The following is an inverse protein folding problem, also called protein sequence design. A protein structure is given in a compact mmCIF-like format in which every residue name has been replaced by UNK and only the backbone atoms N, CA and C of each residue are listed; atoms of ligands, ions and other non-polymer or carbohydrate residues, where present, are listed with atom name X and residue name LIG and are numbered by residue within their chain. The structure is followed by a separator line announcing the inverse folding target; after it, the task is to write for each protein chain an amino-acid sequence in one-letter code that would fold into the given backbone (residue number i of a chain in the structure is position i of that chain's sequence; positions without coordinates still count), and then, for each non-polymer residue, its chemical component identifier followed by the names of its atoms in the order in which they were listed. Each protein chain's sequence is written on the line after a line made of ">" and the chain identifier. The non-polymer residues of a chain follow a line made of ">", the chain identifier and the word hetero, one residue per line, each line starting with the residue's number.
data_IF_676332472650
#
_entry.id   IF_676332472650
#
_cell.length_a   1.000
_cell.length_b   1.000
_cell.length_c   1.000
_cell.angle_alpha   90.00
_cell.angle_beta   90.00
_cell.angle_gamma   90.00
#
_symmetry.space_group_name_H-M   'P 1'
#
loop_
_entity.id
_entity.type
_entity.pdbx_description
1 polymer ?
#
# COMPACT_ATOMS: atom_id res chain seq x y z
N UNK A 1 -7.26 62.52 -27.37
CA UNK A 1 -6.09 62.11 -27.33
C UNK A 1 -5.62 61.83 -25.85
N UNK A 2 -4.89 60.59 -25.60
CA UNK A 2 -4.09 60.69 -24.84
C UNK A 2 -2.81 59.51 -25.23
N UNK A 3 -1.66 60.18 -24.57
CA UNK A 3 -0.04 59.74 -24.96
C UNK A 3 -0.01 58.27 -25.08
N UNK A 4 0.62 57.26 -26.04
CA UNK A 4 1.31 56.57 -26.05
C UNK A 4 3.09 56.47 -25.46
N UNK A 5 3.01 55.78 -24.29
CA UNK A 5 3.99 55.04 -23.52
C UNK A 5 4.74 53.76 -24.57
N UNK A 6 5.94 53.88 -24.87
CA UNK A 6 6.40 53.12 -25.78
C UNK A 6 7.35 52.17 -24.46
N UNK A 7 7.33 50.85 -24.39
CA UNK A 7 7.97 49.80 -23.82
C UNK A 7 9.14 49.37 -24.59
N UNK A 8 10.33 49.98 -24.33
CA UNK A 8 11.95 49.23 -24.87
C UNK A 8 11.68 47.67 -24.73
N UNK A 9 11.99 46.79 -25.56
CA UNK A 9 12.83 45.56 -25.64
C UNK A 9 14.32 45.84 -25.21
N UNK A 10 14.32 45.20 -24.04
CA UNK A 10 16.27 44.65 -23.97
C UNK A 10 15.85 43.40 -23.72
N UNK A 11 16.06 42.45 -25.64
CA UNK A 11 16.41 41.13 -25.38
C UNK A 11 18.09 40.92 -24.29
N UNK A 12 18.36 40.26 -23.54
CA UNK A 12 18.99 39.74 -22.58
C UNK A 12 19.85 38.45 -23.49
N UNK A 13 20.63 38.27 -24.14
CA UNK A 13 21.54 37.02 -24.56
C UNK A 13 21.73 36.22 -23.74
N UNK A 14 22.07 34.77 -23.83
CA UNK A 14 22.28 33.31 -22.79
C UNK A 14 23.93 33.76 -22.76
N UNK A 15 24.13 33.64 -21.38
CA UNK A 15 25.23 33.44 -20.58
C UNK A 15 25.72 32.22 -20.90
N UNK A 16 26.85 31.73 -21.49
CA UNK A 16 28.07 30.88 -21.69
C UNK A 16 28.13 31.05 -21.21
N UNK A 17 28.17 29.53 -20.02
CA UNK A 17 28.88 29.33 -19.27
C UNK A 17 30.26 28.02 -19.64
N UNK A 18 31.44 28.46 -19.30
CA UNK A 18 32.80 27.97 -19.83
C UNK A 18 33.11 27.53 -18.38
N UNK A 19 33.66 26.39 -18.08
CA UNK A 19 34.46 25.43 -17.58
C UNK A 19 35.78 26.39 -17.03
N UNK A 20 35.96 26.99 -15.57
CA UNK A 20 37.33 27.61 -15.49
C UNK A 20 37.53 26.44 -14.47
N UNK A 21 38.70 26.04 -14.10
CA UNK A 21 39.57 25.96 -13.05
C UNK A 21 39.78 24.60 -12.49
N UNK A 22 40.25 23.46 -13.06
CA UNK A 22 40.94 22.41 -12.18
C UNK A 22 41.67 23.20 -10.78
N UNK A 23 41.33 23.33 -9.74
CA UNK A 23 42.45 23.55 -8.60
C UNK A 23 42.40 22.25 -8.04
N UNK A 24 43.85 22.05 -7.54
CA UNK A 24 44.03 21.09 -6.84
C UNK A 24 44.13 20.93 -5.21
N UNK A 25 43.00 20.47 -5.44
CA UNK A 25 42.55 20.43 -3.53
C UNK A 25 43.06 18.78 -3.38
N UNK A 26 44.38 19.55 -2.76
CA UNK A 26 45.01 18.42 -2.04
C UNK A 26 44.74 17.54 -0.60
N UNK A 27 44.72 15.87 -1.14
CA UNK A 27 44.70 15.52 0.12
C UNK A 27 44.30 15.80 1.58
N UNK A 28 43.06 16.19 2.12
CA UNK A 28 42.26 15.54 3.56
C UNK A 28 41.80 14.26 3.50
N UNK A 29 42.34 13.39 3.27
CA UNK A 29 41.86 12.39 3.68
C UNK A 29 42.31 11.93 5.04
N UNK A 30 41.70 12.42 6.54
CA UNK A 30 41.12 12.49 7.53
C UNK A 30 41.47 11.26 7.50
N UNK A 31 42.45 10.48 8.06
CA UNK A 31 42.66 9.12 9.01
C UNK A 31 41.52 8.31 9.32
N UNK A 32 40.91 7.70 8.47
CA UNK A 32 39.38 6.92 9.19
C UNK A 32 40.26 6.06 10.00
N UNK A 33 40.35 6.19 11.36
CA UNK A 33 40.77 4.90 12.51
C UNK A 33 40.79 3.35 12.02
N UNK A 34 42.03 3.07 11.50
CA UNK A 34 42.19 1.95 11.44
C UNK A 34 41.44 1.42 12.34
N UNK A 35 39.99 0.07 11.67
CA UNK A 35 39.29 -0.78 12.90
C UNK A 35 40.37 -1.34 14.07
N UNK A 36 40.17 -0.84 15.35
CA UNK A 36 41.86 -1.97 16.30
C UNK A 36 41.40 -3.51 15.48
N UNK A 37 42.61 -4.10 15.80
CA UNK A 37 42.56 -5.69 15.41
C UNK A 37 41.65 -6.46 16.33
N UNK A 38 40.71 -6.62 16.29
CA UNK A 38 39.66 -7.33 17.57
C UNK A 38 38.63 -7.27 17.31
N UNK A 39 37.89 -7.43 15.82
CA UNK A 39 36.44 -7.29 15.31
C UNK A 39 37.30 -9.33 15.14
N UNK A 40 36.26 -10.20 16.10
CA UNK A 40 36.29 -11.18 16.21
C UNK A 40 35.69 -11.83 15.03
N UNK A 41 36.15 -12.62 14.06
CA UNK A 41 35.76 -12.96 13.03
C UNK A 41 34.50 -13.39 13.52
N UNK A 42 33.22 -13.35 12.28
CA UNK A 42 32.00 -13.58 12.91
C UNK A 42 31.92 -15.38 13.20
N UNK A 43 31.23 -15.39 14.25
CA UNK A 43 31.10 -16.66 15.21
C UNK A 43 30.31 -17.37 13.93
N UNK A 44 31.01 -18.81 13.02
CA UNK A 44 30.37 -19.98 12.14
C UNK A 44 29.27 -20.47 12.37
N UNK A 45 27.63 -20.23 12.35
CA UNK A 45 26.70 -20.32 12.59
C UNK A 45 26.89 -22.14 12.69
N UNK A 46 26.37 -22.99 13.57
CA UNK A 46 26.63 -24.26 13.77
C UNK A 46 25.55 -24.53 12.72
N UNK A 47 25.95 -26.10 12.67
CA UNK A 47 25.17 -27.17 11.46
C UNK A 47 23.75 -26.67 11.64
N UNK A 48 23.46 -26.75 12.98
CA UNK A 48 21.88 -26.87 13.46
C UNK A 48 20.99 -25.68 12.96
N UNK A 49 21.71 -24.54 13.69
CA UNK A 49 21.90 -23.34 12.90
C UNK A 49 21.42 -23.09 11.29
N UNK A 50 22.32 -23.66 10.24
CA UNK A 50 22.38 -23.78 9.12
C UNK A 50 21.28 -24.50 8.31
N UNK A 51 20.97 -25.68 9.33
CA UNK A 51 19.97 -26.85 8.64
C UNK A 51 18.10 -25.47 8.96
N UNK A 52 18.53 -24.90 10.18
CA UNK A 52 17.42 -24.10 10.46
C UNK A 52 16.73 -23.35 9.41
N UNK A 53 17.72 -22.21 8.62
CA UNK A 53 17.64 -21.70 8.25
C UNK A 53 17.19 -22.48 6.21
N UNK A 54 17.75 -23.21 6.28
CA UNK A 54 17.38 -24.27 4.94
C UNK A 54 16.06 -24.23 5.01
N UNK A 55 15.50 -24.96 6.31
CA UNK A 55 14.29 -25.33 6.50
C UNK A 55 13.31 -23.90 6.60
N UNK A 56 13.97 -22.67 7.00
CA UNK A 56 13.18 -21.36 6.83
C UNK A 56 13.11 -21.06 5.01
N UNK A 57 14.11 -21.22 4.26
CA UNK A 57 14.20 -20.83 2.89
C UNK A 57 13.32 -21.98 1.93
N UNK A 58 13.44 -23.09 2.69
CA UNK A 58 12.91 -24.49 1.68
C UNK A 58 11.26 -24.03 1.29
N UNK A 59 11.13 -24.14 -0.20
CA UNK A 59 10.35 -23.55 -0.99
C UNK A 59 9.92 -22.17 -1.38
N UNK A 60 10.96 -21.43 -0.51
CA UNK A 60 10.63 -19.78 -0.75
C UNK A 60 10.77 -19.77 -2.80
N UNK A 61 10.19 -18.83 -2.98
CA UNK A 61 10.87 -18.31 -4.62
C UNK A 61 10.11 -19.44 -5.68
N UNK A 62 9.54 -20.53 -5.28
CA UNK A 62 9.13 -21.42 -6.47
C UNK A 62 7.32 -21.46 -6.77
N UNK A 63 6.84 -20.27 -7.34
CA UNK A 63 5.36 -20.50 -7.16
C UNK A 63 5.22 -21.95 -8.12
N UNK A 64 4.38 -22.89 -7.62
CA UNK A 64 3.87 -23.73 -8.33
C UNK A 64 3.19 -23.18 -9.97
N UNK A 65 3.55 -23.86 -10.82
CA UNK A 65 2.80 -23.56 -12.18
C UNK A 65 1.70 -24.22 -12.22
N UNK A 66 0.67 -23.03 -11.48
CA UNK A 66 -0.67 -24.02 -11.97
C UNK A 66 -1.82 -22.26 -12.50
N UNK A 67 -2.61 -23.25 -13.53
CA UNK A 67 -3.31 -22.29 -13.95
C UNK A 67 -4.71 -21.10 -13.41
N UNK A 68 -4.40 -19.83 -12.80
CA UNK A 68 -5.17 -19.11 -12.24
C UNK A 68 -6.45 -19.96 -12.10
N UNK A 69 -7.37 -19.93 -10.94
CA UNK A 69 -8.28 -20.20 -10.93
C UNK A 69 -9.00 -19.91 -9.27
N UNK A 70 -10.00 -19.18 -9.39
CA UNK A 70 -10.47 -18.31 -8.30
C UNK A 70 -10.84 -19.06 -7.27
N UNK A 71 -10.83 -18.46 -5.92
CA UNK A 71 -11.29 -18.94 -4.68
C UNK A 71 -12.92 -18.50 -4.77
N UNK A 72 -13.62 -19.50 -3.78
CA UNK A 72 -15.14 -19.50 -3.85
C UNK A 72 -15.91 -18.22 -3.02
N UNK A 73 -14.51 -18.00 -2.12
CA UNK A 73 -14.83 -16.52 -1.66
C UNK A 73 -14.97 -15.60 -2.76
N UNK A 74 -14.20 -15.65 -3.58
CA UNK A 74 -14.16 -14.67 -4.58
C UNK A 74 -15.25 -14.55 -5.92
N UNK A 75 -15.88 -15.72 -5.95
CA UNK A 75 -16.94 -16.52 -6.75
C UNK A 75 -18.03 -15.68 -5.91
N UNK A 76 -18.14 -15.68 -4.50
CA UNK A 76 -19.54 -15.01 -3.82
C UNK A 76 -19.33 -13.74 -3.73
N UNK A 77 -18.21 -12.89 -3.64
CA UNK A 77 -18.13 -11.44 -3.80
C UNK A 77 -18.68 -11.28 -5.25
N UNK A 78 -18.01 -11.51 -6.11
CA UNK A 78 -18.99 -11.05 -7.66
C UNK A 78 -20.00 -11.42 -7.78
N UNK A 79 -20.82 -12.17 -7.43
CA UNK A 79 -22.38 -12.79 -7.29
C UNK A 79 -23.32 -11.99 -6.38
N UNK A 80 -22.30 -11.49 -4.87
CA UNK A 80 -23.34 -10.88 -4.06
C UNK A 80 -23.32 -9.44 -4.73
N UNK A 81 -22.30 -8.75 -5.05
CA UNK A 81 -22.65 -7.47 -5.78
C UNK A 81 -23.09 -6.78 -6.93
N UNK A 82 -23.69 -8.19 -7.57
CA UNK A 82 -25.22 -7.63 -7.96
C UNK A 82 -26.00 -7.17 -7.41
N UNK A 83 -26.28 -7.09 -6.64
CA UNK A 83 -27.41 -6.34 -5.87
C UNK A 83 -26.90 -6.21 -4.51
N UNK A 84 -25.97 -6.29 -3.74
CA UNK A 84 -25.76 -5.42 -2.51
C UNK A 84 -24.39 -4.88 -2.75
N UNK A 85 -24.05 -3.80 -1.91
CA UNK A 85 -23.16 -3.95 -1.30
C UNK A 85 -22.47 -4.78 -0.23
N UNK A 86 -20.59 -4.99 -0.69
CA UNK A 86 -20.03 -5.95 -0.24
C UNK A 86 -18.66 -5.32 0.50
N UNK A 87 -18.48 -5.86 1.65
CA UNK A 87 -17.30 -5.78 2.58
C UNK A 87 -16.81 -7.40 2.72
N UNK A 88 -15.54 -7.19 1.38
CA UNK A 88 -14.71 -8.39 2.08
C UNK A 88 -13.53 -8.25 2.51
N UNK A 89 -13.32 -9.51 3.48
CA UNK A 89 -12.39 -9.24 4.48
C UNK A 89 -11.70 -10.50 4.33
N UNK A 90 -10.62 -10.67 4.05
CA UNK A 90 -9.59 -11.52 3.77
C UNK A 90 -7.90 -11.09 3.67
N UNK A 91 -6.74 -11.78 4.10
CA UNK A 91 -5.84 -11.67 4.78
C UNK A 91 -5.20 -10.87 3.22
N UNK A 92 -4.17 -10.20 3.61
CA UNK A 92 -3.31 -9.94 2.62
C UNK A 92 -2.40 -10.52 2.01
N UNK A 93 -2.31 -10.75 0.09
CA UNK A 93 -2.12 -11.65 -0.85
C UNK A 93 -3.09 -12.87 -0.84
N UNK A 94 -4.58 -12.74 -0.42
CA UNK A 94 -5.42 -13.82 -0.94
C UNK A 94 -6.22 -13.29 -2.15
N UNK A 95 -5.95 -12.07 -2.50
CA UNK A 95 -6.60 -11.89 -3.82
C UNK A 95 -7.99 -11.35 -4.22
N UNK A 96 -7.80 -10.40 -2.78
CA UNK A 96 -9.04 -9.46 -2.88
C UNK A 96 -8.98 -8.64 -3.89
N UNK A 97 -8.05 -8.13 -4.47
CA UNK A 97 -7.69 -7.00 -6.05
C UNK A 97 -8.49 -7.68 -6.84
N UNK A 98 -8.49 -9.30 -7.31
CA UNK A 98 -8.88 -9.98 -8.48
C UNK A 98 -10.66 -9.51 -8.71
N UNK A 99 -10.94 -9.71 -6.99
CA UNK A 99 -12.36 -9.34 -7.29
C UNK A 99 -12.63 -7.52 -7.94
N UNK A 100 -12.11 -6.83 -7.09
CA UNK A 100 -12.34 -5.46 -7.86
C UNK A 100 -11.88 -5.23 -9.41
N UNK A 101 -11.15 -6.03 -9.94
CA UNK A 101 -10.59 -6.45 -11.51
C UNK A 101 -11.50 -6.69 -12.03
N UNK A 102 -12.16 -8.13 -11.38
CA UNK A 102 -14.00 -8.34 -12.49
C UNK A 102 -14.56 -7.31 -12.15
N UNK A 103 -15.15 -7.06 -11.39
CA UNK A 103 -16.42 -6.16 -11.52
C UNK A 103 -15.94 -4.85 -11.95
N UNK A 104 -14.81 -4.46 -11.67
CA UNK A 104 -14.57 -3.23 -12.99
C UNK A 104 -14.26 -3.23 -14.03
N UNK A 105 -14.53 -4.05 -14.60
CA UNK A 105 -14.44 -5.46 -16.44
C UNK A 105 -15.67 -4.93 -16.75
N UNK A 106 -16.74 -5.66 -15.81
CA UNK A 106 -18.32 -5.86 -15.44
C UNK A 106 -18.74 -4.41 -15.67
N UNK A 107 -18.44 -3.48 -14.93
CA UNK A 107 -19.07 -2.15 -15.26
C UNK A 107 -18.36 -1.23 -16.56
N UNK A 108 -17.30 -1.27 -16.57
CA UNK A 108 -16.71 -0.83 -18.21
C UNK A 108 -17.54 -1.52 -19.08
N UNK A 109 -17.44 -3.21 -19.02
CA UNK A 109 -18.63 -3.91 -20.29
C UNK A 109 -19.93 -2.78 -20.39
N UNK A 110 -20.53 -2.61 -19.80
CA UNK A 110 -21.71 -2.26 -19.28
C UNK A 110 -21.78 -0.60 -19.93
N UNK A 111 -20.60 -0.21 -20.06
CA UNK A 111 -20.61 1.59 -20.35
C UNK A 111 -21.11 2.47 -18.97
N UNK A 112 -20.84 2.19 -17.60
CA UNK A 112 -20.60 2.40 -16.71
C UNK A 112 -19.48 2.85 -16.19
N UNK A 113 -19.48 3.88 -14.96
CA UNK A 113 -18.24 4.45 -14.24
C UNK A 113 -17.94 3.77 -13.01
N UNK A 114 -16.52 4.10 -12.51
CA UNK A 114 -16.42 3.13 -11.29
C UNK A 114 -14.78 4.10 -10.65
N UNK A 115 -15.29 4.04 -9.50
CA UNK A 115 -13.93 4.97 -8.70
C UNK A 115 -13.22 3.74 -8.11
N UNK A 116 -12.12 3.58 -8.29
CA UNK A 116 -10.73 2.86 -7.29
C UNK A 116 -10.48 3.50 -6.15
N UNK A 117 -10.58 3.42 -4.96
CA UNK A 117 -10.15 4.10 -3.65
C UNK A 117 -9.05 3.51 -3.11
N UNK A 118 -7.63 4.12 -2.83
CA UNK A 118 -6.61 3.78 -1.68
C UNK A 118 -6.51 4.73 -0.55
N UNK A 119 -6.00 4.37 0.18
CA UNK A 119 -5.25 5.07 1.31
C UNK A 119 -3.97 5.55 1.23
N UNK A 120 -3.50 5.45 0.00
CA UNK A 120 -2.01 6.34 -0.12
C UNK A 120 -2.14 6.57 -1.45
N UNK A 121 -1.11 7.70 -1.77
CA UNK A 121 -0.76 8.12 -2.93
C UNK A 121 0.14 7.02 -4.08
N UNK A 122 0.84 6.67 -3.12
CA UNK A 122 1.80 5.50 -3.77
C UNK A 122 0.99 4.66 -4.40
N UNK A 123 0.36 3.67 -3.42
CA UNK A 123 -0.84 2.76 -3.87
C UNK A 123 -1.67 3.06 -5.02
N UNK A 124 -2.13 4.59 -4.88
CA UNK A 124 -2.82 4.80 -6.14
C UNK A 124 -1.86 4.81 -7.53
N UNK A 125 -0.97 5.45 -7.29
CA UNK A 125 -0.11 5.26 -8.92
C UNK A 125 0.27 3.86 -9.27
N UNK A 126 0.28 3.21 -8.11
CA UNK A 126 0.62 1.32 -8.65
C UNK A 126 -0.52 0.53 -9.24
N UNK A 127 -1.68 1.39 -8.88
CA UNK A 127 -3.00 1.04 -9.14
C UNK A 127 -3.34 1.86 -10.58
N UNK A 128 -3.06 2.50 -10.87
CA UNK A 128 -3.12 3.59 -11.78
C UNK A 128 -2.40 2.97 -13.18
N UNK A 129 -1.35 2.12 -13.10
CA UNK A 129 -0.39 1.87 -13.79
C UNK A 129 -0.98 0.84 -14.14
N UNK A 130 -1.24 -0.26 -13.24
CA UNK A 130 -1.86 -1.89 -13.13
C UNK A 130 -3.19 -2.11 -14.12
N UNK A 131 -3.99 -0.69 -13.61
CA UNK A 131 -5.25 -0.87 -14.40
C UNK A 131 -5.43 -0.21 -16.08
N UNK A 132 -4.58 0.33 -16.26
CA UNK A 132 -3.75 1.28 -17.63
C UNK A 132 -3.72 0.21 -17.64
N UNK A 133 -2.25 -0.57 -18.30
CA UNK A 133 -1.79 -1.75 -19.01
C UNK A 133 -3.17 -2.75 -18.86
N UNK A 134 -3.89 -3.00 -18.31
CA UNK A 134 -5.34 -4.39 -17.99
C UNK A 134 -5.97 -3.72 -18.95
N UNK A 135 -7.17 -2.53 -19.02
CA UNK A 135 -8.33 -1.67 -19.39
C UNK A 135 -7.85 -1.04 -20.98
N UNK A 136 -6.74 -0.65 -20.91
CA UNK A 136 -5.99 0.57 -21.51
C UNK A 136 -6.24 1.80 -20.91
N UNK A 137 -4.93 2.84 -21.30
CA UNK A 137 -4.87 3.89 -20.91
C UNK A 137 -6.61 4.93 -21.18
N UNK A 138 -6.54 5.10 -22.27
CA UNK A 138 -8.02 5.65 -22.51
C UNK A 138 -9.17 5.79 -21.54
N UNK A 139 -9.03 4.41 -21.11
CA UNK A 139 -10.32 4.24 -19.81
C UNK A 139 -9.71 4.66 -18.33
N UNK A 140 -9.14 4.50 -18.05
CA UNK A 140 -8.28 4.99 -16.80
C UNK A 140 -7.85 5.91 -16.38
N UNK A 141 -8.04 7.09 -15.26
CA UNK A 141 -7.75 8.26 -14.96
C UNK A 141 -7.32 8.29 -13.68
N UNK A 142 -6.64 9.26 -13.25
CA UNK A 142 -6.17 8.90 -11.60
C UNK A 142 -6.41 10.67 -11.18
N UNK A 143 -6.64 10.45 -9.85
CA UNK A 143 -6.87 11.88 -9.23
C UNK A 143 -6.31 11.77 -7.95
N UNK A 144 -5.61 12.08 -7.93
CA UNK A 144 -4.76 12.72 -6.12
C UNK A 144 -4.47 14.56 -5.86
N UNK A 145 -4.18 14.94 -4.90
CA UNK A 145 -4.01 16.07 -4.82
C UNK A 145 -2.96 16.67 -5.49
N UNK A 146 -1.99 15.94 -6.03
CA UNK A 146 -0.61 16.61 -6.82
C UNK A 146 -0.50 16.04 -8.03
N UNK A 147 -1.69 14.85 -8.47
CA UNK A 147 -1.81 14.71 -9.71
C UNK A 147 -3.34 14.16 -10.52
N UNK A 148 -3.22 14.79 -11.28
CA UNK A 148 -4.70 14.92 -12.40
C UNK A 148 -4.63 14.45 -13.82
N UNK A 149 -4.91 13.52 -14.28
CA UNK A 149 -4.90 12.68 -15.41
C UNK A 149 -6.09 12.21 -16.11
N UNK A 150 -6.76 12.74 -17.29
CA UNK A 150 -7.78 11.85 -17.83
C UNK A 150 -9.36 11.29 -16.84
N UNK A 151 -9.36 13.02 -16.37
CA UNK A 151 -10.36 12.80 -15.18
C UNK A 151 -11.63 12.70 -15.74
N UNK A 152 -12.27 12.37 -16.82
CA UNK A 152 -13.29 11.99 -17.52
C UNK A 152 -13.08 10.57 -17.72
N UNK A 153 -12.22 9.99 -17.70
CA UNK A 153 -12.15 8.36 -17.99
C UNK A 153 -13.12 7.64 -17.29
N UNK A 154 -13.97 6.72 -17.64
CA UNK A 154 -14.94 5.97 -16.95
C UNK A 154 -14.33 4.87 -15.63
N UNK A 155 -12.90 4.69 -15.33
CA UNK A 155 -12.36 3.97 -14.59
C UNK A 155 -11.19 5.38 -14.11
N UNK A 156 -11.48 6.11 -12.36
CA UNK A 156 -11.17 6.91 -12.01
C UNK A 156 -10.31 6.29 -10.60
N UNK A 157 -8.66 6.19 -10.97
CA UNK A 157 -8.14 5.87 -9.24
C UNK A 157 -7.31 7.05 -8.55
N UNK A 158 -8.07 6.79 -7.54
CA UNK A 158 -7.84 8.06 -6.93
C UNK A 158 -7.56 7.91 -5.16
N UNK A 159 -6.98 8.83 -4.21
CA UNK A 159 -7.29 8.36 -2.96
C UNK A 159 -8.52 8.96 -2.22
N UNK A 160 -8.69 7.86 -1.54
CA UNK A 160 -10.28 7.88 -0.69
C UNK A 160 -11.05 9.78 -0.13
N UNK A 161 -9.42 10.02 0.14
CA UNK A 161 -9.87 12.11 0.51
C UNK A 161 -9.93 12.50 -0.70
N UNK A 162 -9.44 12.30 -1.87
CA UNK A 162 -10.18 12.92 -3.03
C UNK A 162 -11.51 12.51 -3.70
N UNK A 163 -12.45 11.26 -3.65
CA UNK A 163 -13.09 10.54 -4.09
C UNK A 163 -14.38 11.89 -2.63
N UNK A 164 -14.03 11.29 -1.14
CA UNK A 164 -14.57 12.13 -0.12
C UNK A 164 -14.92 13.69 -0.67
N UNK A 165 -13.82 14.24 -0.97
CA UNK A 165 -13.89 15.94 -1.50
C UNK A 165 -14.64 16.09 -2.51
N UNK A 166 -14.78 14.91 -3.61
CA UNK A 166 -15.98 14.97 -5.09
C UNK A 166 -17.33 15.02 -4.31
N UNK A 167 -17.33 14.26 -2.98
CA UNK A 167 -19.06 13.54 -2.71
C UNK A 167 -19.20 14.86 -2.12
N UNK A 168 -18.81 15.55 -1.26
CA UNK A 168 -18.60 17.21 -0.85
C UNK A 168 -19.06 18.35 -1.89
N UNK A 169 -18.22 17.87 -2.85
CA UNK A 169 -17.84 19.02 -3.71
C UNK A 169 -19.76 19.24 -4.48
N UNK A 170 -20.26 17.91 -4.85
CA UNK A 170 -21.53 17.46 -5.59
C UNK A 170 -22.66 17.89 -4.41
N UNK A 171 -22.77 17.83 -3.22
CA UNK A 171 -23.50 17.69 -2.32
C UNK A 171 -23.51 19.18 -1.86
N UNK A 172 -22.83 20.13 -2.04
CA UNK A 172 -22.29 21.64 -2.00
C UNK A 172 -23.23 22.38 -3.42
N UNK A 173 -23.12 21.60 -4.52
CA UNK A 173 -23.34 22.33 -6.25
C UNK A 173 -24.72 21.43 -5.85
N UNK A 174 -25.73 20.58 -5.36
CA UNK A 174 -26.54 19.75 -5.52
C UNK A 174 -26.46 19.19 -6.99
N UNK A 175 -25.30 18.82 -7.24
CA UNK A 175 -25.45 17.81 -8.12
C UNK A 175 -25.05 16.35 -8.00
N UNK A 176 -24.73 15.25 -8.66
CA UNK A 176 -24.66 14.27 -8.71
C UNK A 176 -23.05 13.63 -9.23
N UNK A 177 -22.72 12.98 -8.30
CA UNK A 177 -21.11 12.47 -8.69
C UNK A 177 -21.71 11.38 -9.49
N UNK A 178 -20.83 11.24 -10.82
CA UNK A 178 -20.58 11.04 -12.18
C UNK A 178 -20.15 9.25 -12.19
N UNK A 179 -20.56 8.37 -10.80
CA UNK A 179 -20.07 7.08 -10.31
C UNK A 179 -21.07 6.75 -10.74
N UNK A 180 -21.13 5.15 -10.91
CA UNK A 180 -21.99 3.78 -10.52
C UNK A 180 -21.59 2.99 -9.66
N UNK A 181 -20.41 3.15 -9.57
CA UNK A 181 -19.65 2.05 -8.48
C UNK A 181 -18.15 2.57 -7.64
N UNK A 182 -17.98 2.20 -6.81
CA UNK A 182 -17.21 2.27 -5.87
C UNK A 182 -16.39 1.48 -4.86
N UNK A 183 -14.83 1.08 -5.15
CA UNK A 183 -14.10 0.22 -4.75
C UNK A 183 -13.44 1.31 -3.84
N UNK A 184 -13.73 0.92 -2.25
CA UNK A 184 -12.97 1.13 -1.20
C UNK A 184 -11.98 0.42 -0.77
N UNK A 185 -10.80 0.49 -1.52
CA UNK A 185 -9.91 -0.42 -0.67
C UNK A 185 -8.79 0.01 0.45
N UNK A 186 -8.41 -1.10 1.08
CA UNK A 186 -7.95 -1.48 2.59
C UNK A 186 -8.99 -0.29 3.54
N UNK A 187 -10.13 -0.82 3.22
CA UNK A 187 -11.18 -0.25 4.46
C UNK A 187 -10.61 -0.33 5.57
N UNK A 188 -9.97 -1.32 5.92
CA UNK A 188 -9.53 -1.45 7.90
C UNK A 188 -9.04 0.01 7.79
N UNK A 189 -8.73 1.16 7.20
CA UNK A 189 -8.18 1.97 7.81
C UNK A 189 -9.33 3.08 8.43
N UNK A 190 -10.37 2.57 8.33
CA UNK A 190 -11.74 3.54 8.90
C UNK A 190 -11.05 3.53 10.36
N UNK A 191 -10.18 2.39 10.76
CA UNK A 191 -9.97 2.28 11.99
C UNK A 191 -8.93 3.51 12.38
N UNK A 192 -7.82 3.56 12.02
CA UNK A 192 -7.26 4.99 12.39
C UNK A 192 -7.88 5.69 12.69
N UNK A 193 -6.94 6.25 14.07
CA UNK A 193 -7.00 7.10 14.98
C UNK A 193 -6.83 8.96 14.15
N UNK A 194 -6.13 9.33 13.27
CA UNK A 194 -6.34 10.52 12.61
C UNK A 194 -6.95 10.49 11.45
N UNK A 195 -7.03 9.35 10.75
CA UNK A 195 -7.69 9.59 9.66
C UNK A 195 -8.87 8.85 9.12
N UNK A 196 -9.36 7.71 9.96
CA UNK A 196 -10.35 6.88 10.02
C UNK A 196 -11.97 7.34 9.66
N UNK A 197 -12.07 8.91 9.94
CA UNK A 197 -13.06 9.57 10.04
C UNK A 197 -13.44 10.05 8.32
N UNK A 198 -12.16 9.56 7.30
CA UNK A 198 -12.37 10.26 5.74
C UNK A 198 -12.95 8.98 5.23
N UNK A 199 -12.98 7.29 5.71
CA UNK A 199 -13.16 6.43 5.03
C UNK A 199 -14.74 6.64 6.04
N UNK A 200 -15.51 6.91 6.95
CA UNK A 200 -16.46 6.98 7.95
C UNK A 200 -17.13 8.02 6.97
N UNK A 201 -16.45 9.20 6.56
CA UNK A 201 -17.37 10.60 5.39
C UNK A 201 -17.83 9.72 4.24
N UNK A 202 -16.77 9.05 3.78
CA UNK A 202 -16.78 8.92 2.30
C UNK A 202 -18.13 7.84 2.25
N UNK A 203 -17.82 6.87 3.35
CA UNK A 203 -19.17 5.92 3.17
C UNK A 203 -20.57 6.49 3.09
N UNK A 204 -21.27 7.32 4.37
CA UNK A 204 -21.83 8.36 4.70
C UNK A 204 -22.39 9.01 3.43
N UNK A 205 -21.64 9.99 2.85
CA UNK A 205 -21.57 10.71 1.88
C UNK A 205 -22.16 9.83 0.25
N UNK A 206 -21.56 8.45 0.18
CA UNK A 206 -21.97 7.87 -0.98
C UNK A 206 -23.51 8.16 -1.07
N UNK A 207 -24.19 8.06 -2.06
CA UNK A 207 -25.57 7.73 -2.13
C UNK A 207 -25.71 6.94 -2.27
N UNK A 208 -27.05 6.06 -2.10
CA UNK A 208 -27.32 4.45 -2.11
C UNK A 208 -27.69 4.13 -3.88
N UNK A 209 -27.76 4.47 -4.97
CA UNK A 209 -27.69 4.46 -5.83
C UNK A 209 -26.09 3.99 -6.34
N UNK A 210 -24.79 4.35 -5.77
CA UNK A 210 -23.49 4.07 -5.62
C UNK A 210 -23.59 2.82 -5.31
N UNK A 211 -23.16 1.70 -5.80
CA UNK A 211 -22.71 0.45 -5.14
C UNK A 211 -21.49 0.30 -5.21
N UNK A 212 -21.34 -0.21 -3.48
CA UNK A 212 -19.96 -0.38 -2.97
C UNK A 212 -19.05 -1.32 -2.52
N UNK A 213 -17.63 -1.81 -3.26
CA UNK A 213 -17.11 -3.44 -2.64
C UNK A 213 -16.29 -2.03 -1.81
N UNK A 214 -16.13 -2.61 -0.45
CA UNK A 214 -15.18 -2.75 0.51
C UNK A 214 -14.05 -3.60 0.50
N UNK A 215 -13.13 -3.30 0.38
CA UNK A 215 -11.98 -4.77 0.48
C UNK A 215 -11.27 -4.40 1.34
N UNK A 216 -11.14 -5.05 2.43
CA UNK A 216 -10.18 -4.97 4.00
C UNK A 216 -9.19 -6.34 4.06
N UNK A 217 -8.30 -6.25 5.40
CA UNK A 217 -7.52 -7.09 5.76
C UNK A 217 -8.77 -7.65 6.81
N UNK A 218 -8.21 -8.81 7.23
CA UNK A 218 -8.75 -9.32 8.93
C UNK A 218 -9.74 -8.34 9.43
N UNK A 219 -10.73 -7.93 9.62
CA UNK A 219 -11.39 -7.30 10.88
C UNK A 219 -12.42 -8.29 11.74
N UNK A 220 -11.83 -7.72 12.84
CA UNK A 220 -12.54 -8.90 13.97
C UNK A 220 -14.06 -8.62 14.05
N UNK A 221 -14.48 -7.53 14.09
CA UNK A 221 -16.26 -7.47 13.83
C UNK A 221 -16.65 -6.75 12.60
N UNK A 222 -16.76 -7.53 11.46
CA UNK A 222 -16.65 -7.17 10.46
C UNK A 222 -18.28 -6.83 9.97
N UNK A 223 -18.77 -7.78 10.93
CA UNK A 223 -20.19 -7.88 10.47
C UNK A 223 -20.90 -6.92 11.80
N UNK A 224 -20.49 -6.54 12.88
CA UNK A 224 -20.71 -5.16 13.43
C UNK A 224 -20.56 -3.89 12.31
N UNK A 225 -19.40 -4.15 11.82
CA UNK A 225 -19.45 -2.94 10.81
C UNK A 225 -20.09 -2.77 9.41
N UNK A 226 -20.25 -4.11 8.76
CA UNK A 226 -21.44 -4.08 7.49
C UNK A 226 -22.99 -3.80 8.07
N UNK A 227 -23.44 -4.11 9.77
CA UNK A 227 -24.15 -3.36 10.18
C UNK A 227 -24.24 -1.52 10.03
N UNK A 228 -23.18 -1.54 10.52
CA UNK A 228 -23.47 0.04 10.56
C UNK A 228 -23.43 1.17 9.38
N UNK A 229 -22.55 0.23 8.21
CA UNK A 229 -22.90 0.42 6.71
C UNK A 229 -24.31 0.83 6.56
N UNK A 230 -25.04 -0.53 6.52
CA UNK A 230 -26.55 -0.71 6.36
C UNK A 230 -27.29 0.73 7.06
N UNK A 231 -27.46 0.66 7.96
CA UNK A 231 -27.76 1.64 9.28
C UNK A 231 -27.63 2.90 8.71
N UNK A 232 -26.31 3.82 8.14
CA UNK A 232 -26.02 4.90 7.68
C UNK A 232 -26.42 4.91 5.85
N UNK A 233 -26.23 4.24 5.23
CA UNK A 233 -26.48 4.08 3.43
C UNK A 233 -27.93 3.80 3.39
N UNK A 234 -28.85 2.70 4.29
CA UNK A 234 -29.97 2.32 4.03
C UNK A 234 -29.92 1.16 3.12
N UNK A 235 -28.95 0.69 2.85
CA UNK A 235 -28.54 -0.50 1.36
C UNK A 235 -28.10 -1.49 2.54
N UNK A 236 -28.50 -2.98 1.54
CA UNK A 236 -28.10 -4.25 2.44
C UNK A 236 -26.38 -4.14 2.07
N UNK A 237 -25.60 -4.87 3.22
CA UNK A 237 -23.87 -5.50 2.86
C UNK A 237 -23.68 -6.50 2.97
N UNK A 238 -23.38 -7.20 2.23
CA UNK A 238 -22.78 -9.14 2.41
C UNK A 238 -21.75 -8.81 2.86
N UNK A 239 -21.00 -9.60 3.93
CA UNK A 239 -19.72 -9.66 3.82
C UNK A 239 -19.62 -11.30 4.00
N UNK A 240 -18.52 -10.99 3.71
CA UNK A 240 -17.71 -11.91 2.73
C UNK A 240 -16.28 -12.47 4.16
N UNK A 241 -16.26 -12.96 4.64
CA UNK A 241 -14.81 -13.41 5.27
C UNK A 241 -14.00 -14.78 5.06
N UNK A 242 -13.02 -14.40 4.42
CA UNK A 242 -12.13 -15.53 4.46
C UNK A 242 -11.57 -15.55 5.63
N UNK A 243 -12.20 -16.78 6.59
CA UNK A 243 -11.42 -17.74 7.82
C UNK A 243 -10.17 -18.22 7.24
N UNK A 244 -9.29 -18.73 8.00
CA UNK A 244 -8.01 -19.06 7.26
C UNK A 244 -6.72 -18.77 7.16
N UNK A 245 -5.87 -19.37 6.80
CA UNK A 245 -4.16 -19.09 6.69
C UNK A 245 -4.16 -18.31 5.40
N UNK A 246 -3.24 -17.46 5.53
CA UNK A 246 -2.88 -16.75 4.29
C UNK A 246 -2.68 -18.27 3.35
N UNK A 247 -2.60 -17.70 1.99
CA UNK A 247 -2.29 -18.45 0.80
C UNK A 247 -0.86 -18.46 0.47
N UNK A 248 -0.17 -17.58 0.85
CA UNK A 248 1.05 -17.48 1.16
C UNK A 248 1.59 -17.82 2.82
N UNK A 249 2.50 -18.50 2.60
CA UNK A 249 3.16 -18.91 4.21
C UNK A 249 4.02 -17.75 4.47
N UNK A 250 3.68 -16.93 5.74
CA UNK A 250 5.03 -15.90 6.17
C UNK A 250 5.66 -16.09 7.20
N UNK A 251 6.94 -17.00 6.87
CA UNK A 251 7.97 -17.16 7.66
C UNK A 251 8.96 -15.71 8.14
N UNK A 252 9.16 -15.64 9.68
CA UNK A 252 10.19 -14.21 10.19
C UNK A 252 11.34 -14.72 9.92
N UNK A 253 12.33 -13.98 9.73
CA UNK A 253 13.51 -14.25 10.65
C UNK A 253 14.28 -13.51 10.74
N UNK A 254 15.77 -13.01 11.47
CA UNK A 254 16.43 -12.25 12.31
C UNK A 254 17.13 -12.08 11.66
N UNK A 255 17.62 -11.02 10.68
CA UNK A 255 18.49 -10.81 10.23
C UNK A 255 19.56 -10.23 10.99
N UNK A 256 20.96 -11.02 11.32
CA UNK A 256 21.91 -10.20 12.03
C UNK A 256 23.19 -9.40 11.39
N UNK A 257 23.63 -8.19 12.23
CA UNK A 257 24.46 -7.40 11.18
C UNK A 257 25.69 -8.22 10.66
N UNK A 258 26.23 -9.33 10.63
CA UNK A 258 27.14 -10.58 9.95
C UNK A 258 26.56 -10.93 8.63
N UNK A 259 25.27 -10.52 8.01
CA UNK A 259 24.26 -11.02 7.37
C UNK A 259 23.80 -12.26 7.50
N UNK A 260 24.14 -12.75 8.62
CA UNK A 260 23.35 -14.22 8.89
C UNK A 260 21.86 -14.65 9.67
N UNK A 261 21.05 -15.18 8.47
CA UNK A 261 19.73 -14.99 9.04
C UNK A 261 19.57 -16.07 10.00
N UNK A 262 18.44 -15.90 10.50
CA UNK A 262 18.16 -16.88 11.79
C UNK A 262 16.59 -17.09 12.01
N UNK A 263 16.19 -18.38 11.88
CA UNK A 263 14.76 -18.23 12.32
C UNK A 263 14.18 -17.73 13.45
N UNK A 264 13.04 -16.75 13.39
CA UNK A 264 12.61 -15.96 14.23
C UNK A 264 11.63 -16.81 14.98
N UNK A 265 11.18 -17.96 15.02
CA UNK A 265 10.46 -19.07 15.83
C UNK A 265 10.62 -20.27 15.23
N UNK A 266 10.68 -21.19 16.50
CA UNK A 266 11.39 -22.70 16.57
C UNK A 266 9.94 -23.39 15.99
N UNK A 267 10.11 -24.70 15.76
CA UNK A 267 9.40 -26.01 15.52
C UNK A 267 7.74 -25.75 15.92
N UNK A 268 8.04 -25.05 17.23
CA UNK A 268 6.50 -24.78 17.85
C UNK A 268 6.22 -23.81 18.15
N UNK A 269 6.66 -22.69 17.44
CA UNK A 269 6.27 -21.27 17.72
C UNK A 269 6.21 -20.85 18.80
N UNK A 270 7.12 -21.26 19.16
CA UNK A 270 7.85 -20.68 20.11
C UNK A 270 9.25 -19.53 19.85
N UNK A 271 9.81 -18.39 20.44
CA UNK A 271 10.38 -17.59 19.99
C UNK A 271 11.85 -18.78 20.43
N UNK A 272 12.88 -18.40 19.15
CA UNK A 272 13.68 -18.80 18.79
C UNK A 272 15.12 -18.41 20.25
N UNK A 273 15.06 -19.10 21.12
CA UNK A 273 16.39 -19.14 22.24
C UNK A 273 17.74 -18.28 22.03
N UNK A 274 18.05 -19.01 20.30
CA UNK A 274 19.08 -18.32 20.08
C UNK A 274 19.38 -16.65 20.20
N UNK A 275 18.10 -16.29 19.79
CA UNK A 275 17.96 -14.72 19.36
C UNK A 275 18.08 -13.92 20.92
N UNK A 276 18.07 -14.78 22.18
CA UNK A 276 18.15 -14.25 23.23
C UNK A 276 19.55 -13.65 23.45
N UNK A 277 20.23 -14.47 23.35
CA UNK A 277 21.88 -13.96 23.13
C UNK A 277 22.02 -12.72 22.76
N UNK A 278 21.61 -12.68 21.69
CA UNK A 278 22.14 -10.93 20.67
C UNK A 278 21.60 -10.13 21.83
N UNK A 279 20.33 -10.39 22.40
CA UNK A 279 19.83 -9.20 23.08
C UNK A 279 20.64 -8.80 24.44
N UNK A 280 20.99 -10.45 25.18
CA UNK A 280 21.96 -9.93 26.15
C UNK A 280 23.12 -9.26 26.26
N UNK A 281 24.00 -9.97 24.86
CA UNK A 281 24.95 -8.99 24.32
C UNK A 281 24.96 -7.75 24.05
N UNK A 282 24.18 -7.31 23.27
CA UNK A 282 23.63 -6.17 23.45
C UNK A 282 23.10 -4.98 24.54
N UNK A 283 22.72 -5.48 25.72
CA UNK A 283 22.53 -5.14 27.10
C UNK A 283 23.72 -4.51 27.35
N UNK A 284 24.52 -5.97 27.77
CA UNK A 284 26.13 -6.17 28.39
C UNK A 284 27.40 -5.13 27.89
N UNK A 285 27.07 -4.96 26.39
CA UNK A 285 28.13 -4.02 25.67
C UNK A 285 27.24 -2.21 26.05
N UNK A 286 26.06 -2.14 25.98
CA UNK A 286 25.44 -0.99 26.35
C UNK A 286 25.89 -0.58 27.70
N UNK A 287 26.06 -1.49 28.86
CA UNK A 287 26.08 -1.03 30.16
C UNK A 287 27.55 -1.23 30.49
N UNK A 288 28.71 -1.31 29.75
CA UNK A 288 29.96 -1.86 29.55
C UNK A 288 30.24 -0.17 29.03
N UNK A 289 29.31 -0.08 27.94
CA UNK A 289 30.20 1.71 27.29
C UNK A 289 29.47 2.66 28.75
N UNK A 290 28.34 2.24 29.23
CA UNK A 290 27.74 3.50 30.22
C UNK A 290 28.70 3.49 31.47
N UNK A 291 29.23 2.22 31.53
CA UNK A 291 30.61 2.24 33.08
C UNK A 291 31.49 2.98 32.19
N UNK A 292 31.96 2.81 31.07
CA UNK A 292 33.33 3.60 30.63
C UNK A 292 33.12 5.05 30.54
N UNK A 293 32.19 5.81 30.68
CA UNK A 293 31.83 6.86 30.13
C UNK A 293 31.72 7.77 31.72
N UNK A 294 31.51 6.94 32.65
CA UNK A 294 31.15 7.47 34.09
C UNK A 294 32.37 7.42 34.98
#
# INVERSE_FOLDING_TARGET
>A
MPRSRKYSDRRKSPRKYAPSHLGEERDNVRHLARPSSREQAPSRQTPEQIEAVEKLLDGIGVPESAPFKPDDFQLEALKAIESEDVLVTAPTGSGKTWIAREEIRRILGKGQRAWYTTPLKALTNSKYTEFSLEFGPEKVGILTGDRKENTDAPLIVGTTEIFRNQLFDALRQSEQVRTDFVIIDEAHYLADEDRGHVWEETIILTPPRIRMLLLSATVGKAEEFAKWIEEVRGTKVRVINRAGSRPVELRAAYLSKHLQLYPLFGEEGSFNRNLEQFEREKREKRQDYRRRRR
#
